data_IF_231313588727
#
_entry.id   IF_231313588727
#
_cell.length_a   1.000
_cell.length_b   1.000
_cell.length_c   1.000
_cell.angle_alpha   90.00
_cell.angle_beta   90.00
_cell.angle_gamma   90.00
#
_symmetry.space_group_name_H-M   'P 1'
#
loop_
_entity.id
_entity.type
_entity.pdbx_description
1 polymer ?
#
# COMPACT_ATOMS: atom_id res chain seq x y z
N UNK A 1 -33.92 -24.76 -56.32
CA UNK A 1 -33.33 -23.94 -56.26
C UNK A 1 -33.23 -22.85 -54.85
N UNK A 2 -32.96 -23.98 -54.04
CA UNK A 2 -32.91 -23.82 -52.52
C UNK A 2 -31.88 -23.79 -51.81
N UNK A 3 -30.77 -24.88 -52.19
CA UNK A 3 -29.62 -25.14 -52.00
C UNK A 3 -28.28 -23.99 -51.85
N UNK A 4 -28.46 -22.71 -52.86
CA UNK A 4 -27.53 -22.47 -52.60
C UNK A 4 -27.41 -20.48 -51.90
N UNK A 5 -28.64 -20.25 -51.67
CA UNK A 5 -28.75 -19.12 -50.48
C UNK A 5 -28.29 -19.21 -48.73
N UNK A 6 -28.39 -20.28 -48.54
CA UNK A 6 -28.23 -20.96 -47.16
C UNK A 6 -26.39 -20.87 -47.12
N UNK A 7 -25.50 -21.69 -48.08
CA UNK A 7 -24.17 -21.07 -48.24
C UNK A 7 -23.90 -19.91 -48.00
N UNK A 8 -23.97 -18.67 -48.62
CA UNK A 8 -23.36 -17.37 -48.83
C UNK A 8 -23.68 -16.63 -47.27
N UNK A 9 -24.79 -16.81 -46.64
CA UNK A 9 -24.87 -16.33 -44.83
C UNK A 9 -24.02 -17.10 -43.79
N UNK A 10 -24.07 -18.32 -44.10
CA UNK A 10 -23.11 -19.03 -43.04
C UNK A 10 -21.73 -18.14 -43.65
N UNK A 11 -20.94 -18.22 -45.03
CA UNK A 11 -19.68 -17.29 -45.50
C UNK A 11 -19.53 -15.87 -44.50
N UNK A 12 -20.45 -15.24 -44.51
CA UNK A 12 -20.10 -14.13 -44.15
C UNK A 12 -20.33 -13.38 -42.34
N UNK A 13 -21.24 -14.54 -42.06
CA UNK A 13 -21.45 -14.63 -40.76
C UNK A 13 -19.75 -14.66 -40.07
N UNK A 14 -19.38 -15.67 -41.02
CA UNK A 14 -18.16 -16.62 -40.43
C UNK A 14 -17.10 -15.76 -40.48
N UNK A 15 -16.91 -14.83 -41.51
CA UNK A 15 -16.13 -13.79 -42.01
C UNK A 15 -16.05 -12.26 -40.83
N UNK A 16 -17.40 -12.18 -40.49
CA UNK A 16 -17.38 -11.24 -39.64
C UNK A 16 -17.37 -11.66 -38.49
N UNK A 17 -17.44 -12.63 -37.54
CA UNK A 17 -16.70 -13.26 -36.39
C UNK A 17 -15.22 -13.09 -36.28
N UNK A 18 -14.67 -13.64 -37.37
CA UNK A 18 -13.16 -13.54 -37.48
C UNK A 18 -12.57 -12.33 -37.33
N UNK A 19 -13.49 -11.64 -38.05
CA UNK A 19 -12.81 -9.98 -38.14
C UNK A 19 -12.55 -9.16 -36.50
N UNK A 20 -14.29 -9.54 -35.62
CA UNK A 20 -14.11 -9.31 -34.40
C UNK A 20 -13.38 -9.81 -33.54
N UNK A 21 -13.35 -10.86 -34.00
CA UNK A 21 -12.43 -11.86 -32.82
C UNK A 21 -10.71 -11.75 -33.13
N UNK A 22 -10.29 -11.12 -34.45
CA UNK A 22 -9.40 -10.52 -34.68
C UNK A 22 -9.05 -9.50 -33.97
N UNK A 23 -9.78 -8.30 -34.13
CA UNK A 23 -9.70 -6.75 -33.62
C UNK A 23 -9.82 -7.22 -32.33
N UNK A 24 -10.62 -8.07 -31.18
CA UNK A 24 -10.16 -8.69 -30.11
C UNK A 24 -8.92 -8.88 -29.70
N UNK A 25 -8.16 -9.63 -30.29
CA UNK A 25 -6.80 -10.04 -29.99
C UNK A 25 -5.80 -9.06 -30.58
N UNK A 26 -6.15 -8.20 -31.49
CA UNK A 26 -5.21 -6.90 -31.52
C UNK A 26 -5.36 -6.02 -30.41
N UNK A 27 -6.29 -6.00 -29.72
CA UNK A 27 -6.43 -5.15 -28.48
C UNK A 27 -6.31 -5.94 -27.04
N UNK A 28 -5.87 -6.83 -27.41
CA UNK A 28 -5.38 -7.71 -25.69
C UNK A 28 -3.90 -8.22 -26.49
N UNK A 29 -2.93 -8.22 -27.12
CA UNK A 29 -1.49 -7.79 -27.10
C UNK A 29 -0.82 -6.89 -25.74
N UNK A 30 -0.83 -8.20 -24.73
CA UNK A 30 0.21 -8.34 -23.53
C UNK A 30 0.80 -8.26 -24.45
N UNK A 31 1.56 -7.08 -24.63
CA UNK A 31 2.97 -7.04 -24.70
C UNK A 31 4.09 -7.67 -23.73
N UNK A 32 4.64 -8.48 -23.71
CA UNK A 32 5.35 -9.38 -22.82
C UNK A 32 6.62 -8.12 -22.89
N UNK A 33 7.17 -7.34 -21.92
CA UNK A 33 8.44 -6.64 -21.84
C UNK A 33 9.19 -7.68 -21.99
N UNK A 34 10.04 -7.50 -23.27
CA UNK A 34 11.13 -7.97 -23.99
C UNK A 34 12.33 -7.61 -23.28
N UNK A 35 12.46 -6.75 -22.35
CA UNK A 35 13.58 -6.00 -21.17
C UNK A 35 14.61 -5.44 -22.11
N UNK A 36 14.63 -5.27 -23.32
CA UNK A 36 15.67 -5.10 -24.26
C UNK A 36 15.57 -4.11 -25.59
N UNK A 37 13.91 -3.90 -25.61
CA UNK A 37 14.10 -2.84 -26.63
C UNK A 37 13.54 -1.46 -26.23
N UNK A 38 14.32 -0.43 -27.22
CA UNK A 38 13.62 1.21 -26.89
C UNK A 38 12.61 1.02 -26.42
N UNK A 39 12.31 2.04 -25.01
CA UNK A 39 11.15 2.22 -24.26
C UNK A 39 10.21 3.10 -24.65
N UNK A 40 9.45 2.99 -25.50
CA UNK A 40 8.53 4.00 -26.23
C UNK A 40 7.48 4.68 -25.00
N UNK A 41 7.33 5.73 -25.18
CA UNK A 41 5.94 6.63 -24.15
C UNK A 41 5.02 5.53 -23.82
N UNK A 42 4.36 5.38 -24.74
CA UNK A 42 3.01 4.66 -24.34
C UNK A 42 3.26 2.73 -23.62
N UNK A 43 4.48 2.14 -23.82
CA UNK A 43 5.15 1.15 -23.29
C UNK A 43 5.73 1.26 -21.88
N UNK A 44 6.04 2.77 -21.62
CA UNK A 44 6.42 3.04 -20.40
C UNK A 44 5.20 3.14 -19.37
N UNK A 45 4.25 3.86 -19.99
CA UNK A 45 2.91 4.16 -18.99
C UNK A 45 2.49 2.89 -18.85
N UNK A 46 2.45 2.26 -19.56
CA UNK A 46 1.69 0.81 -19.34
C UNK A 46 2.40 -0.40 -18.28
N UNK A 47 3.90 -0.52 -18.66
CA UNK A 47 4.50 -1.18 -18.17
C UNK A 47 5.15 -0.80 -16.67
N UNK A 48 5.29 0.59 -16.36
CA UNK A 48 5.73 1.59 -15.26
C UNK A 48 4.56 2.23 -14.69
N UNK A 49 3.66 2.90 -14.94
CA UNK A 49 3.01 3.47 -14.66
C UNK A 49 1.26 2.98 -13.89
N UNK A 50 0.83 2.61 -15.10
CA UNK A 50 -0.25 1.47 -14.91
C UNK A 50 -0.07 0.33 -13.78
N UNK A 51 1.04 0.13 -13.90
CA UNK A 51 1.32 -1.95 -12.98
C UNK A 51 1.63 -1.31 -11.86
N UNK A 52 2.47 0.40 -11.54
CA UNK A 52 2.85 0.45 -10.06
C UNK A 52 1.14 1.12 -9.59
N UNK A 53 0.65 1.81 -10.25
CA UNK A 53 -0.84 2.42 -10.22
C UNK A 53 -2.01 1.48 -9.32
N UNK A 54 -1.45 0.17 -10.04
CA UNK A 54 -2.47 -1.13 -9.44
C UNK A 54 -1.44 -1.58 -8.23
N UNK A 55 -0.33 -2.00 -8.29
CA UNK A 55 0.53 -2.12 -7.21
C UNK A 55 -0.30 -1.93 -5.95
N UNK A 56 -0.19 0.05 -5.92
CA UNK A 56 -0.30 0.72 -5.07
C UNK A 56 -1.29 0.10 -4.37
N UNK A 57 -2.41 0.54 -5.36
CA UNK A 57 -3.96 0.37 -5.08
C UNK A 57 -4.25 -1.04 -4.70
N UNK A 58 -3.71 -2.30 -4.91
CA UNK A 58 -3.93 -2.84 -4.27
C UNK A 58 -3.97 -3.86 -2.53
N UNK A 59 -2.37 -3.22 -2.53
CA UNK A 59 -1.60 -2.84 -1.47
C UNK A 59 -2.31 -2.39 -0.57
N UNK A 60 -2.77 -1.05 -0.90
CA UNK A 60 -3.75 -0.46 0.16
C UNK A 60 -4.83 -0.77 0.83
N UNK A 61 -5.59 -1.55 -0.63
CA UNK A 61 -6.62 -2.38 -0.02
C UNK A 61 -6.44 -3.74 0.66
N UNK A 62 -5.79 -4.11 0.82
CA UNK A 62 -4.99 -5.13 2.12
C UNK A 62 -4.87 -4.33 3.39
N UNK A 63 -4.09 -3.40 3.53
CA UNK A 63 -3.78 -2.71 4.63
C UNK A 63 -5.01 -2.20 5.33
N UNK A 64 -5.96 -1.69 4.65
CA UNK A 64 -7.18 -1.28 5.17
C UNK A 64 -8.21 -2.24 5.89
N UNK A 65 -8.02 -3.57 5.10
CA UNK A 65 -8.70 -4.68 5.46
C UNK A 65 -7.64 -5.38 6.84
N UNK A 66 -6.78 -5.16 7.02
CA UNK A 66 -5.78 -5.41 8.42
C UNK A 66 -6.36 -4.82 9.15
N UNK A 67 -5.94 -3.30 8.93
CA UNK A 67 -6.15 -2.57 9.77
C UNK A 67 -7.87 -2.05 10.75
N UNK A 68 -8.85 -2.60 9.71
CA UNK A 68 -10.28 -3.17 10.38
C UNK A 68 -9.64 -4.23 11.06
N UNK A 69 -9.29 -5.22 10.71
CA UNK A 69 -9.05 -6.64 11.80
C UNK A 69 -7.88 -6.03 13.30
N UNK A 70 -7.48 -5.13 13.08
CA UNK A 70 -6.60 -5.05 14.25
C UNK A 70 -7.52 -3.59 15.20
N UNK A 71 -8.52 -2.87 14.28
CA UNK A 71 -9.05 -2.46 15.25
C UNK A 71 -10.62 -3.16 16.04
N UNK A 72 -11.01 -4.01 15.50
CA UNK A 72 -12.04 -5.39 15.88
C UNK A 72 -10.90 -5.83 17.10
N UNK A 73 -10.01 -6.61 16.94
CA UNK A 73 -9.35 -6.96 18.07
C UNK A 73 -9.21 -5.80 19.27
N UNK A 74 -8.59 -4.94 19.09
CA UNK A 74 -8.87 -4.45 20.37
C UNK A 74 -10.32 -3.89 20.95
N UNK A 75 -11.43 -3.44 20.39
CA UNK A 75 -12.55 -3.77 20.86
C UNK A 75 -12.95 -5.30 21.31
N UNK A 76 -12.34 -6.37 21.17
CA UNK A 76 -12.09 -7.70 21.76
C UNK A 76 -11.31 -8.05 22.97
N UNK A 77 -10.27 -6.89 22.92
CA UNK A 77 -9.43 -7.26 24.14
C UNK A 77 -10.09 -6.13 25.23
N UNK A 78 -10.53 -5.18 24.61
CA UNK A 78 -11.08 -4.11 25.63
C UNK A 78 -12.50 -4.80 26.29
N UNK A 79 -13.79 -5.67 25.57
CA UNK A 79 -14.35 -6.57 25.88
C UNK A 79 -14.20 -7.26 26.87
N UNK A 80 -12.82 -8.32 26.52
CA UNK A 80 -12.64 -9.46 27.39
C UNK A 80 -12.11 -8.65 28.33
N UNK A 81 -11.31 -7.91 28.63
CA UNK A 81 -10.76 -7.63 29.87
C UNK A 81 -11.85 -6.71 30.81
N UNK A 82 -12.77 -6.09 29.91
CA UNK A 82 -14.05 -5.83 31.14
C UNK A 82 -14.74 -6.65 31.55
N UNK A 83 -14.70 -7.91 30.69
CA UNK A 83 -15.80 -9.20 31.09
C UNK A 83 -15.24 -9.72 32.38
N UNK A 84 -13.81 -9.99 32.05
CA UNK A 84 -13.00 -10.41 33.61
C UNK A 84 -13.15 -10.01 34.76
N UNK A 85 -12.92 -8.58 34.73
CA UNK A 85 -13.27 -7.81 35.92
C UNK A 85 -14.31 -8.26 36.77
N UNK A 86 -15.75 -7.97 35.85
CA UNK A 86 -16.84 -8.53 36.17
C UNK A 86 -17.02 -9.95 36.81
N UNK A 87 -16.30 -10.62 36.23
CA UNK A 87 -16.04 -12.41 37.54
C UNK A 87 -15.23 -12.26 38.17
N UNK A 88 -14.80 -10.64 38.84
CA UNK A 88 -14.15 -10.63 39.80
C UNK A 88 -12.79 -11.08 40.20
N UNK A 89 -11.86 -11.11 38.96
CA UNK A 89 -10.41 -11.94 39.12
C UNK A 89 -10.02 -10.29 38.63
N UNK A 90 -9.44 -10.02 40.17
CA UNK A 90 -8.54 -8.59 39.98
C UNK A 90 -7.49 -8.61 39.65
N UNK A 91 -7.24 -9.17 39.56
CA UNK A 91 -5.50 -9.74 38.97
C UNK A 91 -5.71 -9.49 37.51
N UNK A 92 -6.92 -9.88 36.47
CA UNK A 92 -6.73 -9.60 35.01
C UNK A 92 -6.27 -8.46 34.06
N UNK A 93 -6.32 -7.16 35.64
CA UNK A 93 -6.23 -5.70 34.75
C UNK A 93 -4.76 -5.89 34.34
N UNK A 94 -3.78 -6.12 34.85
CA UNK A 94 -2.53 -6.11 34.71
C UNK A 94 -2.09 -6.82 33.15
N UNK A 95 -2.61 -8.00 32.97
CA UNK A 95 -2.52 -8.78 31.78
C UNK A 95 -3.78 -8.12 30.77
N UNK A 96 -4.42 -7.47 30.80
CA UNK A 96 -4.80 -6.96 29.86
C UNK A 96 -4.21 -5.71 29.57
N UNK A 97 -3.74 -4.50 30.35
CA UNK A 97 -2.82 -3.85 30.04
C UNK A 97 -1.78 -3.71 29.18
N UNK A 98 -1.25 -5.05 29.36
CA UNK A 98 0.15 -5.36 29.04
C UNK A 98 -0.20 -6.28 27.53
N UNK A 99 -1.36 -7.25 27.36
CA UNK A 99 -1.48 -7.57 26.35
C UNK A 99 -1.85 -5.84 25.46
N UNK A 100 -2.69 -5.13 25.55
CA UNK A 100 -2.78 -3.81 25.23
C UNK A 100 -1.81 -3.16 24.57
N UNK A 101 -0.86 -3.06 25.60
CA UNK A 101 0.16 -2.53 25.69
C UNK A 101 1.34 -2.96 24.57
N UNK A 102 1.49 -4.60 24.66
CA UNK A 102 2.45 -4.80 23.25
C UNK A 102 1.54 -4.79 21.82
N UNK A 103 -0.19 -5.23 22.34
CA UNK A 103 -0.89 -4.91 20.90
C UNK A 103 -0.65 -3.46 20.07
N UNK A 104 -0.85 -2.61 20.96
CA UNK A 104 -0.41 -1.16 20.51
C UNK A 104 1.03 -1.07 20.22
N UNK A 105 1.93 -1.27 20.73
CA UNK A 105 3.23 -1.49 20.03
C UNK A 105 3.66 -2.19 18.94
N UNK A 106 3.04 -3.36 18.71
CA UNK A 106 3.08 -3.86 17.67
C UNK A 106 2.05 -3.51 15.98
N UNK A 107 1.10 -2.46 16.66
CA UNK A 107 0.37 -1.49 15.47
C UNK A 107 1.43 -0.82 15.19
N UNK A 108 2.21 0.24 16.24
CA UNK A 108 2.58 1.23 15.50
C UNK A 108 3.60 0.84 15.05
N UNK A 109 4.44 -0.30 15.43
CA UNK A 109 5.94 -1.55 14.81
C UNK A 109 5.36 -1.46 13.31
N UNK A 110 4.35 -1.60 13.14
CA UNK A 110 3.76 -1.66 11.93
C UNK A 110 3.09 -0.74 10.87
N UNK A 111 3.31 0.34 11.29
CA UNK A 111 2.91 1.67 11.12
C UNK A 111 1.79 1.77 10.00
N UNK A 112 0.95 0.71 10.02
CA UNK A 112 -0.44 0.01 9.06
C UNK A 112 -0.78 1.39 8.45
N UNK A 113 -1.64 2.42 9.21
CA UNK A 113 -2.00 4.15 8.58
C UNK A 113 -0.71 5.05 7.88
N UNK A 114 0.14 5.24 7.96
CA UNK A 114 1.25 5.55 7.47
C UNK A 114 1.11 5.23 6.06
N UNK A 115 1.77 3.95 6.22
CA UNK A 115 1.96 3.29 4.73
C UNK A 115 0.81 3.34 3.72
N UNK A 116 -0.50 3.03 4.63
CA UNK A 116 -1.67 2.92 3.72
C UNK A 116 -2.00 4.72 3.30
N UNK A 117 -1.61 5.40 4.27
CA UNK A 117 -2.01 6.88 3.82
C UNK A 117 -0.87 7.08 2.16
N UNK A 118 0.48 6.87 2.50
CA UNK A 118 1.76 7.02 1.50
C UNK A 118 1.25 6.33 0.50
N UNK A 119 0.76 5.11 0.05
CA UNK A 119 0.17 4.28 -1.01
C UNK A 119 -0.29 5.02 -1.46
N UNK A 120 -1.61 5.55 -0.89
CA UNK A 120 -2.49 6.23 -1.55
C UNK A 120 -2.61 7.44 -2.61
N UNK A 121 -2.07 8.05 -1.73
CA UNK A 121 -1.04 9.55 -2.41
C UNK A 121 -0.13 9.27 -3.20
N UNK A 122 0.52 7.51 -3.46
CA UNK A 122 1.53 7.62 -4.50
C UNK A 122 0.71 7.30 -5.75
N UNK A 123 -0.74 6.55 -5.21
CA UNK A 123 -1.51 6.17 -6.38
C UNK A 123 -2.04 7.40 -7.09
N UNK A 124 -2.85 8.16 -6.26
CA UNK A 124 -3.11 9.79 -6.93
C UNK A 124 -2.34 10.22 -7.69
N UNK A 125 -1.20 10.73 -7.43
CA UNK A 125 -0.02 11.40 -7.83
C UNK A 125 0.33 10.66 -9.36
N UNK A 126 0.34 9.52 -9.33
CA UNK A 126 0.79 8.60 -10.60
C UNK A 126 -0.56 8.52 -11.58
N UNK A 127 -1.98 8.42 -11.09
CA UNK A 127 -3.19 8.66 -11.57
C UNK A 127 -2.82 10.44 -12.29
N UNK A 128 -2.89 11.30 -11.38
CA UNK A 128 -2.07 12.63 -11.87
C UNK A 128 -1.70 13.07 -13.22
N UNK A 129 -0.28 12.20 -12.98
CA UNK A 129 0.68 11.88 -13.78
C UNK A 129 0.28 11.44 -15.23
N UNK A 130 -0.69 9.84 -15.09
CA UNK A 130 -1.33 9.21 -16.19
C UNK A 130 -2.40 10.70 -16.81
N UNK A 131 -3.18 11.31 -16.06
CA UNK A 131 -4.17 12.11 -16.57
C UNK A 131 -3.53 12.96 -17.20
N UNK A 132 -2.49 13.99 -16.84
CA UNK A 132 -1.68 15.28 -17.47
C UNK A 132 -0.61 14.54 -18.66
N UNK A 133 -0.92 13.58 -18.93
CA UNK A 133 -0.09 12.45 -20.30
C UNK A 133 -0.89 12.54 -21.09
N UNK A 134 -2.19 12.02 -21.23
CA UNK A 134 -3.09 12.00 -21.66
C UNK A 134 -4.04 13.14 -22.27
N UNK A 135 -3.81 14.42 -21.43
CA UNK A 135 -4.17 15.50 -22.16
C UNK A 135 -3.13 16.52 -23.36
N UNK A 136 -2.05 15.57 -23.14
CA UNK A 136 -0.78 16.16 -24.04
C UNK A 136 -1.08 15.90 -25.60
N UNK A 137 -0.96 17.24 -26.50
CA UNK A 137 -0.82 16.58 -28.06
C UNK A 137 0.48 15.91 -28.02
N UNK A 138 0.67 15.33 -29.44
CA UNK A 138 1.51 13.92 -29.94
C UNK A 138 2.77 14.67 -30.21
N UNK A 139 2.64 15.85 -30.51
CA UNK A 139 4.39 17.02 -30.64
C UNK A 139 4.91 17.46 -28.86
N UNK A 140 4.02 17.30 -28.50
CA UNK A 140 4.05 17.74 -27.04
C UNK A 140 4.72 16.39 -26.18
N UNK A 141 4.23 15.47 -26.22
CA UNK A 141 4.57 14.40 -25.88
C UNK A 141 6.00 13.45 -26.24
N UNK A 142 6.37 13.91 -27.49
CA UNK A 142 7.99 13.50 -27.82
C UNK A 142 8.99 14.55 -26.91
N UNK A 143 8.35 15.85 -26.92
CA UNK A 143 9.52 16.41 -25.82
C UNK A 143 9.36 16.36 -24.15
N UNK A 144 8.28 16.00 -23.88
CA UNK A 144 7.64 15.53 -22.83
C UNK A 144 8.10 14.94 -22.03
N UNK A 145 9.02 13.43 -22.78
CA UNK A 145 8.77 11.85 -21.97
C UNK A 145 10.02 12.10 -21.17
N UNK A 146 10.72 12.55 -21.12
CA UNK A 146 11.54 12.70 -20.03
C UNK A 146 10.88 13.16 -18.55
N UNK A 147 10.49 14.16 -19.11
CA UNK A 147 9.43 15.08 -18.00
C UNK A 147 8.70 13.91 -17.17
N UNK A 148 7.89 12.94 -18.27
CA UNK A 148 7.30 12.09 -17.48
C UNK A 148 7.68 10.83 -16.77
N UNK A 149 9.01 10.21 -17.67
CA UNK A 149 10.16 9.49 -16.69
C UNK A 149 10.63 10.34 -14.98
N UNK A 150 10.65 11.07 -15.46
CA UNK A 150 11.36 12.25 -14.34
C UNK A 150 9.98 12.00 -12.74
N UNK A 151 9.05 12.96 -13.47
CA UNK A 151 7.70 12.68 -12.95
C UNK A 151 6.97 11.29 -12.04
N UNK A 152 7.16 10.18 -12.78
CA UNK A 152 6.85 9.13 -12.39
C UNK A 152 8.12 8.66 -11.38
N UNK A 153 8.90 8.87 -11.71
CA UNK A 153 10.23 7.83 -11.17
C UNK A 153 10.44 8.88 -9.84
N UNK A 154 10.54 9.89 -9.62
CA UNK A 154 10.09 11.04 -8.64
C UNK A 154 9.30 10.83 -7.40
N UNK A 155 8.02 10.53 -8.28
CA UNK A 155 6.89 9.87 -7.01
C UNK A 155 7.13 8.65 -6.23
N UNK A 156 7.68 7.49 -7.06
CA UNK A 156 8.18 6.42 -6.71
C UNK A 156 9.27 6.42 -5.74
N UNK A 157 10.20 7.28 -5.50
CA UNK A 157 10.93 7.08 -4.66
C UNK A 157 10.96 8.29 -3.75
N UNK A 158 10.50 9.23 -3.62
CA UNK A 158 9.70 9.82 -2.73
C UNK A 158 9.22 9.20 -1.52
N UNK A 159 8.47 7.68 -1.64
CA UNK A 159 7.51 7.23 -1.03
C UNK A 159 8.58 6.35 -0.15
N UNK A 160 9.85 5.96 -1.04
CA UNK A 160 10.52 4.87 -0.49
C UNK A 160 11.35 5.64 0.37
N UNK A 161 11.69 6.85 -0.08
CA UNK A 161 12.51 7.66 1.56
C UNK A 161 11.98 7.83 2.47
N UNK A 162 10.36 8.56 2.22
CA UNK A 162 9.33 8.78 3.46
C UNK A 162 9.52 7.90 3.99
N UNK A 163 9.13 6.72 3.88
CA UNK A 163 9.27 5.22 4.49
C UNK A 163 10.09 4.72 5.59
N UNK A 164 11.44 5.04 4.48
CA UNK A 164 13.18 4.61 5.19
C UNK A 164 13.18 5.62 6.36
N UNK A 165 12.83 7.60 5.78
CA UNK A 165 12.94 8.39 6.80
C UNK A 165 12.64 8.24 8.46
N UNK A 166 11.01 7.38 8.23
CA UNK A 166 10.26 7.58 9.17
C UNK A 166 10.66 5.96 9.92
N UNK A 167 10.58 5.46 9.31
CA UNK A 167 11.38 4.42 9.88
C UNK A 167 11.95 4.14 10.99
N UNK A 168 13.96 5.30 10.61
CA UNK A 168 15.03 5.83 11.14
C UNK A 168 14.18 6.73 12.53
N UNK A 169 13.50 7.39 12.19
CA UNK A 169 12.75 8.38 12.91
C UNK A 169 12.16 7.50 14.39
N UNK A 170 11.75 6.47 13.78
CA UNK A 170 10.61 5.19 15.09
C UNK A 170 11.60 4.34 15.99
N UNK A 171 12.89 4.34 14.66
CA UNK A 171 14.02 3.57 15.38
C UNK A 171 14.36 4.40 16.81
N UNK A 172 14.72 5.68 16.28
CA UNK A 172 15.72 6.62 17.52
C UNK A 172 14.96 7.27 18.23
N UNK A 173 13.55 7.13 17.80
CA UNK A 173 12.41 7.80 19.28
C UNK A 173 13.00 6.31 20.49
N UNK A 174 12.52 5.10 19.83
CA UNK A 174 12.61 3.63 21.16
C UNK A 174 14.02 3.17 21.35
N UNK A 175 15.18 4.02 21.01
CA UNK A 175 16.24 3.67 21.72
C UNK A 175 16.39 4.84 22.27
N UNK A 176 15.89 6.07 22.21
CA UNK A 176 15.61 7.52 22.67
C UNK A 176 15.03 7.03 24.40
N UNK A 177 13.90 6.59 24.24
CA UNK A 177 12.97 6.41 25.30
C UNK A 177 13.34 5.91 26.62
N UNK A 178 14.33 4.33 25.84
CA UNK A 178 14.92 3.45 26.56
C UNK A 178 16.14 3.88 27.87
N UNK A 179 16.75 4.67 26.96
CA UNK A 179 17.50 5.20 27.83
C UNK A 179 17.69 6.43 29.28
N UNK A 180 16.46 7.16 28.52
CA UNK A 180 15.75 8.03 29.84
C UNK A 180 14.83 7.09 30.74
N UNK A 181 14.21 5.49 30.46
CA UNK A 181 13.64 5.03 31.47
C UNK A 181 14.62 4.50 32.39
N UNK A 182 15.64 3.89 31.92
CA UNK A 182 17.18 3.48 32.85
C UNK A 182 17.64 4.20 33.81
N UNK A 183 17.34 5.79 33.45
CA UNK A 183 18.10 6.82 34.27
C UNK A 183 16.99 7.12 35.36
N UNK A 184 15.84 7.03 35.18
CA UNK A 184 14.67 7.55 35.87
C UNK A 184 14.24 6.39 36.96
N UNK A 185 15.16 5.40 37.11
CA UNK A 185 14.66 3.62 37.58
C UNK A 185 15.38 3.53 38.85
N UNK A 186 17.08 4.38 37.90
CA UNK A 186 18.17 4.85 39.24
C UNK A 186 18.10 5.87 39.80
N UNK A 187 17.54 6.41 39.57
CA UNK A 187 16.70 8.08 40.68
C UNK A 187 15.90 7.43 41.55
N UNK A 188 14.91 6.41 41.94
CA UNK A 188 13.29 6.73 42.42
C UNK A 188 13.59 5.68 43.14
N UNK A 189 15.27 5.06 43.71
CA UNK A 189 15.38 3.69 45.01
C UNK A 189 15.66 4.75 46.27
N UNK A 190 14.37 4.63 47.30
CA UNK A 190 14.68 5.95 48.43
C UNK A 190 15.68 5.14 49.42
N UNK A 191 16.49 5.41 49.86
CA UNK A 191 17.93 5.72 50.76
C UNK A 191 16.94 5.16 52.02
N UNK A 192 16.98 4.52 52.56
CA UNK A 192 16.34 3.88 53.76
C UNK A 192 17.46 3.79 54.90
N UNK A 193 17.34 5.35 55.24
CA UNK A 193 18.53 5.82 56.60
C UNK A 193 17.96 5.33 57.35
N UNK A 194 18.80 4.16 58.36
CA UNK A 194 18.11 3.66 59.26
C UNK A 194 18.48 4.41 60.43
N UNK A 195 17.84 5.37 61.44
CA UNK A 195 17.78 5.77 62.39
C UNK A 195 17.76 4.70 63.58
N UNK A 196 19.04 4.55 63.78
CA UNK A 196 18.88 3.50 65.55
C UNK A 196 19.38 4.97 66.34
N UNK A 197 18.17 4.66 67.43
CA UNK A 197 18.34 5.55 69.00
C UNK A 197 18.22 4.67 69.42
#
# INVERSE_FOLDING_TARGET
YEGEVSRRKRSSLSKDKKSKDKKHQEAQQHHQDDKFSDLTPENYLVWRVEDQFKWYRKRTRKLDIQLHGYQWGVYILGGVGSFLVALGQDTSVAVTTALAAAFSSFLELKRVETTLIAYNQAADDLYDISTWWHGLSDQEKLDKFDLLVISTEKTIQSENVGWVQEMNDALAELYGETEQSEAEEKNTSPSKKVDTK
#
